data_IF_741291754329
#
_entry.id   IF_741291754329
#
_cell.length_a   1.000
_cell.length_b   1.000
_cell.length_c   1.000
_cell.angle_alpha   90.00
_cell.angle_beta   90.00
_cell.angle_gamma   90.00
#
_symmetry.space_group_name_H-M   'P 1'
#
loop_
_entity.id
_entity.type
_entity.pdbx_description
1 polymer ?
#
# COMPACT_ATOMS: atom_id res chain seq x y z
N UNK A 1 5.61 -18.48 -0.40
CA UNK A 1 4.33 -18.74 -1.42
C UNK A 1 5.06 -18.47 -2.86
N UNK A 2 4.93 -19.96 -3.51
CA UNK A 2 5.43 -19.93 -5.20
C UNK A 2 4.58 -19.01 -5.89
N UNK A 3 5.88 -18.23 -6.72
CA UNK A 3 4.27 -17.88 -7.91
C UNK A 3 4.09 -18.63 -8.91
N UNK A 4 3.79 -19.32 -9.23
CA UNK A 4 3.39 -20.92 -10.27
C UNK A 4 3.59 -20.35 -11.32
N UNK A 5 3.64 -19.49 -11.73
CA UNK A 5 3.92 -18.72 -13.30
C UNK A 5 4.46 -17.65 -13.82
N UNK A 6 5.54 -17.64 -14.64
CA UNK A 6 6.19 -16.49 -14.98
C UNK A 6 5.33 -14.99 -15.26
N UNK A 7 4.35 -15.33 -16.07
CA UNK A 7 3.39 -14.27 -16.08
C UNK A 7 2.46 -13.89 -15.19
N UNK A 8 1.97 -14.67 -13.85
CA UNK A 8 1.57 -14.02 -12.49
C UNK A 8 2.31 -13.19 -11.92
N UNK A 9 3.99 -13.34 -11.87
CA UNK A 9 4.69 -13.17 -10.89
C UNK A 9 5.50 -11.26 -11.34
N UNK A 10 5.08 -11.39 -12.87
CA UNK A 10 5.74 -10.02 -13.22
C UNK A 10 4.64 -9.22 -14.02
N UNK A 11 4.38 -7.75 -14.11
CA UNK A 11 3.50 -7.18 -14.20
C UNK A 11 3.59 -7.17 -16.23
N UNK A 12 2.28 -6.49 -16.60
CA UNK A 12 2.46 -6.94 -18.09
C UNK A 12 3.32 -5.71 -18.58
N UNK A 13 4.51 -6.33 -19.36
CA UNK A 13 5.26 -5.36 -20.25
C UNK A 13 4.44 -3.78 -20.68
N UNK A 14 4.24 -2.72 -20.78
CA UNK A 14 4.30 -2.20 -21.17
C UNK A 14 4.04 -1.97 -22.89
N UNK A 15 2.61 -1.77 -23.47
CA UNK A 15 3.10 -1.75 -24.56
C UNK A 15 3.08 -0.61 -25.11
N UNK A 16 2.97 0.01 -24.64
CA UNK A 16 3.44 1.87 -25.40
C UNK A 16 4.75 1.33 -26.52
N UNK A 17 4.11 2.07 -27.76
CA UNK A 17 4.99 2.25 -29.09
C UNK A 17 6.35 2.61 -28.92
N UNK A 18 6.64 3.92 -27.86
CA UNK A 18 7.53 4.40 -27.59
C UNK A 18 8.49 3.86 -26.61
N UNK A 19 8.27 3.20 -25.28
CA UNK A 19 8.67 2.62 -24.31
C UNK A 19 9.94 1.75 -25.15
N UNK A 20 9.80 0.98 -26.21
CA UNK A 20 10.65 -0.20 -26.91
C UNK A 20 11.71 0.90 -27.75
N UNK A 21 11.54 2.37 -27.80
CA UNK A 21 12.02 3.35 -28.64
C UNK A 21 13.07 4.29 -27.70
N UNK A 22 12.47 4.89 -26.71
CA UNK A 22 13.53 5.63 -25.62
C UNK A 22 13.65 4.43 -24.48
N UNK A 23 13.30 3.54 -23.99
CA UNK A 23 13.75 2.24 -23.24
C UNK A 23 13.85 1.07 -23.71
N UNK A 24 15.37 1.06 -24.23
CA UNK A 24 15.41 -0.27 -24.94
C UNK A 24 16.18 -1.47 -23.69
N UNK A 25 16.31 -1.33 -22.84
CA UNK A 25 16.68 -1.71 -21.55
C UNK A 25 14.99 -2.09 -20.52
N UNK A 26 14.10 -1.96 -21.09
CA UNK A 26 13.15 -2.06 -20.18
C UNK A 26 13.12 -4.00 -19.59
N UNK A 27 12.81 -3.67 -18.35
CA UNK A 27 12.69 -4.71 -17.61
C UNK A 27 11.51 -5.49 -17.13
N UNK A 28 11.49 -6.40 -16.58
CA UNK A 28 10.24 -6.96 -16.43
C UNK A 28 9.92 -7.08 -15.16
N UNK A 29 8.77 -5.90 -14.30
CA UNK A 29 9.10 -5.65 -12.91
C UNK A 29 7.89 -6.70 -12.07
N UNK A 30 8.68 -7.47 -10.88
CA UNK A 30 7.88 -8.25 -10.16
C UNK A 30 7.00 -7.76 -9.45
N UNK A 31 6.12 -7.97 -9.42
CA UNK A 31 4.44 -7.41 -8.45
C UNK A 31 4.42 -7.57 -7.22
N UNK A 32 5.37 -8.54 -6.86
CA UNK A 32 5.81 -8.99 -5.09
C UNK A 32 6.63 -7.98 -4.86
N UNK A 33 7.41 -7.31 -5.37
CA UNK A 33 8.15 -6.17 -5.06
C UNK A 33 7.61 -4.76 -4.34
N UNK A 34 6.49 -4.20 -4.73
CA UNK A 34 5.67 -3.34 -4.22
C UNK A 34 4.43 -3.84 -3.51
N UNK A 35 3.89 -5.08 -4.02
CA UNK A 35 3.34 -5.51 -2.90
C UNK A 35 2.98 -6.90 -2.49
N UNK A 36 2.25 -7.10 -1.35
CA UNK A 36 1.76 -8.83 -1.34
C UNK A 36 1.38 -9.72 -2.42
N UNK A 37 1.35 -10.74 -2.58
CA UNK A 37 1.00 -11.24 -3.29
C UNK A 37 -0.86 -11.39 -2.98
N UNK A 38 -0.74 -11.52 -1.96
CA UNK A 38 -1.84 -11.79 -0.89
C UNK A 38 -2.18 -10.39 -0.22
N UNK A 39 -2.26 -9.11 -0.26
CA UNK A 39 -2.67 -8.05 0.74
C UNK A 39 -3.48 -8.56 1.48
N UNK A 40 -3.37 -8.50 2.90
CA UNK A 40 -4.45 -8.14 3.70
C UNK A 40 -4.17 -7.27 5.21
N UNK A 41 -5.48 -6.72 5.46
CA UNK A 41 -5.83 -6.05 6.65
C UNK A 41 -4.79 -6.36 7.73
N UNK A 42 -3.95 -5.66 8.98
CA UNK A 42 -3.62 -6.42 10.29
C UNK A 42 -5.03 -5.93 11.23
N UNK A 43 -5.58 -7.20 11.90
CA UNK A 43 -6.65 -6.60 12.91
C UNK A 43 -6.52 -5.57 13.87
N UNK A 44 -5.28 -6.00 14.69
CA UNK A 44 -4.61 -4.54 15.76
C UNK A 44 -4.33 -3.65 15.06
N UNK A 45 -4.48 -3.48 13.53
CA UNK A 45 -3.74 -2.07 13.17
C UNK A 45 -2.46 -2.10 12.97
N UNK A 46 -1.80 -2.45 11.87
CA UNK A 46 -0.84 -1.78 11.41
C UNK A 46 -0.97 -0.73 10.16
N UNK A 47 -1.00 0.55 10.98
CA UNK A 47 -1.36 1.39 10.09
C UNK A 47 -0.38 1.91 9.27
N UNK A 48 -0.19 1.38 7.70
CA UNK A 48 0.67 1.94 6.82
C UNK A 48 0.16 1.02 5.55
N UNK A 49 0.41 1.53 3.98
CA UNK A 49 0.22 1.55 2.75
C UNK A 49 -0.64 0.92 2.25
N UNK A 50 -0.20 0.29 1.07
CA UNK A 50 -1.61 -0.37 0.51
C UNK A 50 -2.23 -1.95 0.86
N UNK A 51 -2.25 -1.89 2.06
CA UNK A 51 -2.43 -3.04 3.12
C UNK A 51 -3.76 -3.13 3.89
N UNK A 52 -4.10 -2.12 4.13
CA UNK A 52 -5.75 -1.49 4.73
C UNK A 52 -6.59 -1.73 3.86
N UNK A 53 -6.07 -0.33 2.71
CA UNK A 53 -7.21 -0.20 1.68
C UNK A 53 -6.75 -0.14 0.26
N UNK A 54 -7.10 -0.70 -0.64
CA UNK A 54 -6.73 -0.31 -1.99
C UNK A 54 -8.26 0.42 -2.90
N UNK A 55 -8.05 1.15 -3.75
CA UNK A 55 -9.27 1.62 -4.26
C UNK A 55 -9.56 0.72 -5.74
N UNK A 56 -10.54 0.71 -5.92
CA UNK A 56 -11.05 0.34 -7.27
C UNK A 56 -10.94 0.25 -8.28
N UNK A 57 -10.66 1.68 -8.80
CA UNK A 57 -9.89 2.06 -10.37
C UNK A 57 -8.41 1.68 -9.92
N UNK A 58 -7.96 2.34 -11.06
CA UNK A 58 -6.66 2.54 -11.55
C UNK A 58 -6.07 3.70 -10.50
N UNK A 59 -5.17 3.52 -9.72
CA UNK A 59 -4.36 3.76 -8.70
C UNK A 59 -3.37 5.13 -9.04
N UNK A 60 -2.61 4.50 -10.44
CA UNK A 60 -1.80 5.72 -11.26
C UNK A 60 -2.56 6.76 -11.31
N UNK A 61 -4.05 6.70 -11.85
CA UNK A 61 -4.78 7.77 -12.40
C UNK A 61 -5.40 8.33 -11.47
N UNK A 62 -5.47 8.30 -10.06
CA UNK A 62 -6.11 8.37 -8.36
C UNK A 62 -5.00 9.56 -8.36
N UNK A 63 -3.67 9.15 -8.51
CA UNK A 63 -2.08 9.62 -7.54
C UNK A 63 -2.10 10.90 -8.36
N UNK A 64 -2.01 10.25 -10.00
CA UNK A 64 -1.60 11.69 -10.80
C UNK A 64 -3.16 13.03 -10.81
N UNK A 65 -4.35 12.45 -10.31
CA UNK A 65 -5.46 13.72 -10.02
C UNK A 65 -5.17 14.10 -9.24
N UNK A 66 -4.72 13.62 -7.61
CA UNK A 66 -4.45 13.83 -6.71
C UNK A 66 -2.76 15.47 -6.36
N UNK A 67 -2.01 14.75 -7.24
CA UNK A 67 -1.13 15.55 -7.86
C UNK A 67 -1.32 16.80 -8.57
N UNK A 68 -2.82 16.71 -9.13
CA UNK A 68 -3.63 17.77 -9.79
C UNK A 68 -2.56 17.65 -11.56
N UNK A 69 -2.17 17.04 -12.52
CA UNK A 69 -1.56 16.87 -13.05
C UNK A 69 -2.86 16.19 -14.28
N UNK A 70 -4.07 15.61 -13.77
CA UNK A 70 -4.96 15.62 -14.81
C UNK A 70 -6.18 16.64 -15.04
N UNK A 71 -5.75 17.63 -13.94
CA UNK A 71 -6.75 18.68 -13.85
C UNK A 71 -6.36 19.69 -15.18
N UNK A 72 -7.30 20.43 -15.90
CA UNK A 72 -7.08 21.63 -16.52
C UNK A 72 -6.22 22.69 -15.70
N UNK A 73 -5.33 23.40 -16.54
CA UNK A 73 -4.38 24.10 -16.23
C UNK A 73 -5.36 25.87 -16.60
N UNK A 74 -6.67 25.56 -15.88
CA UNK A 74 -7.62 27.26 -15.94
C UNK A 74 -7.38 27.54 -15.12
N UNK A 75 -7.68 28.67 -14.55
CA UNK A 75 -7.76 29.54 -13.48
C UNK A 75 -8.80 29.82 -13.33
N UNK A 76 -10.28 29.56 -14.08
CA UNK A 76 -11.32 30.19 -14.62
C UNK A 76 -12.00 29.08 -12.68
N UNK A 77 -12.87 30.32 -12.04
CA UNK A 77 -13.83 30.44 -10.97
C UNK A 77 -14.59 28.54 -10.97
N UNK A 78 -15.02 28.27 -12.34
CA UNK A 78 -16.44 27.49 -12.55
C UNK A 78 -15.33 26.61 -12.95
N UNK A 79 -13.84 26.12 -12.48
CA UNK A 79 -13.28 24.84 -12.63
C UNK A 79 -12.23 24.47 -11.63
N UNK A 80 -11.82 25.74 -11.16
CA UNK A 80 -10.65 25.73 -9.80
C UNK A 80 -11.23 25.11 -8.85
N UNK A 81 -12.25 25.02 -8.15
CA UNK A 81 -12.73 24.90 -6.89
C UNK A 81 -14.15 23.89 -7.07
N UNK A 82 -14.47 23.56 -8.21
CA UNK A 82 -15.70 22.65 -8.14
C UNK A 82 -15.84 21.56 -7.67
N UNK A 83 -16.20 21.52 -5.98
CA UNK A 83 -16.04 20.07 -5.72
C UNK A 83 -16.67 19.09 -6.48
N UNK A 84 -16.52 18.11 -6.18
CA UNK A 84 -17.10 16.57 -6.77
C UNK A 84 -18.28 16.50 -6.17
N UNK A 85 -19.14 16.04 -6.92
CA UNK A 85 -20.57 15.92 -6.12
C UNK A 85 -20.55 14.57 -5.64
N UNK A 86 -19.82 13.61 -5.85
CA UNK A 86 -19.64 12.24 -5.32
C UNK A 86 -18.25 12.16 -5.17
N UNK A 87 -17.62 12.03 -4.17
CA UNK A 87 -16.62 11.40 -3.62
C UNK A 87 -16.23 10.15 -3.96
N UNK A 88 -16.53 9.31 -4.30
CA UNK A 88 -16.16 8.05 -4.88
C UNK A 88 -15.78 7.66 -6.37
N UNK A 89 -16.40 8.64 -7.04
CA UNK A 89 -16.59 8.80 -8.69
C UNK A 89 -15.35 10.22 -9.02
N UNK A 90 -14.58 10.22 -9.38
CA UNK A 90 -13.94 11.00 -10.04
C UNK A 90 -13.84 10.74 -11.53
N UNK A 91 -14.71 12.22 -12.35
CA UNK A 91 -14.92 12.28 -13.55
C UNK A 91 -13.89 13.91 -13.82
N UNK A 92 -13.45 13.25 -14.71
CA UNK A 92 -12.75 14.36 -15.17
C UNK A 92 -12.72 14.71 -16.68
N UNK A 93 -13.52 15.88 -17.52
CA UNK A 93 -14.01 16.33 -19.06
C UNK A 93 -13.00 17.07 -19.10
N UNK A 94 -11.52 16.88 -19.92
CA UNK A 94 -10.99 17.85 -20.71
C UNK A 94 -10.72 17.47 -21.94
N UNK A 95 -11.26 18.71 -23.02
CA UNK A 95 -10.89 18.43 -24.41
C UNK A 95 -9.94 17.51 -24.42
N UNK A 96 -8.81 17.27 -24.45
CA UNK A 96 -7.80 15.88 -24.02
C UNK A 96 -8.02 14.68 -24.07
N UNK A 97 -8.58 14.67 -22.59
CA UNK A 97 -8.13 13.30 -22.13
C UNK A 97 -9.83 13.31 -21.42
N UNK A 98 -10.72 11.99 -21.82
CA UNK A 98 -11.84 11.40 -20.72
C UNK A 98 -11.31 11.09 -19.14
N UNK A 99 -11.37 11.29 -18.15
CA UNK A 99 -11.04 10.02 -17.13
C UNK A 99 -11.99 9.85 -16.60
N UNK A 100 -12.44 8.67 -15.73
CA UNK A 100 -13.05 8.26 -14.88
C UNK A 100 -12.05 7.19 -13.88
N UNK A 101 -12.34 7.87 -12.48
CA UNK A 101 -11.56 6.68 -11.90
C UNK A 101 -12.61 6.56 -10.42
N UNK A 102 -12.77 5.14 -10.43
CA UNK A 102 -13.58 4.51 -9.25
C UNK A 102 -12.70 5.44 -8.03
N UNK A 103 -12.97 6.31 -7.12
CA UNK A 103 -12.38 5.93 -5.75
C UNK A 103 -12.46 5.23 -4.73
N UNK A 104 -14.03 4.81 -4.84
CA UNK A 104 -14.26 3.82 -3.64
C UNK A 104 -13.21 2.88 -3.06
N UNK A 105 -12.93 3.20 -1.63
CA UNK A 105 -11.71 1.94 -1.00
C UNK A 105 -12.42 0.88 -0.88
N UNK A 106 -11.81 -0.54 -1.18
CA UNK A 106 -12.19 -1.57 -1.37
C UNK A 106 -11.30 -2.02 0.08
N UNK A 107 -12.12 -2.55 1.15
CA UNK A 107 -11.60 -3.27 2.21
C UNK A 107 -10.61 -4.60 1.96
N UNK A 108 -9.71 -4.87 2.53
CA UNK A 108 -8.64 -5.92 2.50
C UNK A 108 -9.24 -6.85 3.33
N UNK A 109 -9.23 -7.96 3.31
CA UNK A 109 -9.25 -9.67 4.12
C UNK A 109 -8.09 -9.04 5.71
N UNK A 110 -8.69 -9.72 6.52
CA UNK A 110 -7.99 -9.21 7.86
C UNK A 110 -7.61 -10.35 8.32
N UNK A 111 -6.34 -10.12 8.80
CA UNK A 111 -5.86 -11.22 9.95
C UNK A 111 -4.96 -10.64 10.98
N UNK A 112 -4.25 -11.59 11.77
CA UNK A 112 -3.39 -11.47 12.64
C UNK A 112 -2.00 -12.39 12.94
N UNK A 113 -0.93 -11.35 13.31
CA UNK A 113 0.03 -11.97 13.46
C UNK A 113 0.15 -12.64 14.69
N UNK A 114 0.98 -13.96 15.09
CA UNK A 114 1.23 -14.55 15.93
C UNK A 114 1.50 -13.55 17.03
N UNK A 115 1.25 -13.42 18.28
CA UNK A 115 1.75 -13.50 19.74
C UNK A 115 3.39 -13.90 19.82
N UNK A 116 3.85 -12.86 19.97
CA UNK A 116 5.39 -13.82 20.79
C UNK A 116 5.34 -14.61 22.07
N UNK A 117 5.77 -15.56 22.06
CA UNK A 117 5.49 -16.60 23.03
C UNK A 117 5.94 -16.03 24.61
N UNK A 118 5.55 -15.83 25.50
CA UNK A 118 5.58 -15.14 26.96
C UNK A 118 7.03 -15.54 27.41
N UNK A 119 7.98 -14.89 27.83
CA UNK A 119 9.54 -15.45 28.63
C UNK A 119 9.43 -15.49 30.26
N UNK A 120 9.13 -16.82 30.14
CA UNK A 120 9.18 -16.68 32.09
C UNK A 120 10.43 -16.02 32.51
N UNK A 121 10.13 -14.86 33.62
CA UNK A 121 11.69 -14.56 34.68
C UNK A 121 12.30 -15.42 34.62
N UNK A 122 13.62 -14.96 34.95
CA UNK A 122 14.19 -15.45 35.26
C UNK A 122 14.21 -16.20 36.95
N UNK A 123 14.68 -17.72 37.38
CA UNK A 123 14.38 -18.05 38.82
C UNK A 123 14.81 -16.76 39.54
N UNK A 124 14.80 -16.03 40.46
CA UNK A 124 15.22 -15.21 41.37
C UNK A 124 16.54 -15.39 42.54
N UNK A 125 17.29 -14.60 42.19
CA UNK A 125 18.75 -14.77 42.77
C UNK A 125 18.53 -15.51 44.74
N UNK A 126 19.59 -16.40 44.39
CA UNK A 126 19.46 -17.10 45.82
C UNK A 126 20.50 -16.62 46.26
N UNK A 127 19.95 -15.35 47.47
CA UNK A 127 21.42 -14.63 48.10
C UNK A 127 22.17 -15.85 48.83
N UNK A 128 22.56 -16.58 49.34
CA UNK A 128 23.69 -17.37 49.89
C UNK A 128 24.23 -16.51 50.72
N UNK A 129 23.36 -15.60 51.72
CA UNK A 129 24.20 -14.73 52.97
C UNK A 129 24.60 -16.05 53.87
N UNK A 130 25.96 -16.36 53.95
CA UNK A 130 26.69 -16.60 55.55
C UNK A 130 26.69 -15.94 56.14
N UNK A 131 25.27 -16.06 57.07
CA UNK A 131 25.10 -15.47 58.41
C UNK A 131 26.10 -16.03 59.15
N UNK A 132 27.33 -15.44 60.15
CA UNK A 132 28.11 -15.70 60.99
C UNK A 132 26.94 -16.02 62.31
N UNK A 133 26.72 -17.81 62.56
CA UNK A 133 26.06 -17.95 64.01
C UNK A 133 26.27 -17.83 65.33
N UNK A 134 27.66 -16.30 65.15
CA UNK A 134 27.72 -16.37 66.50
C UNK A 134 28.50 -14.73 66.70
N UNK A 135 27.35 -13.59 66.82
CA UNK A 135 26.64 -12.79 67.60
C UNK A 135 25.47 -12.47 68.41
N UNK A 136 25.06 -12.49 69.12
CA UNK A 136 24.00 -12.33 69.72
C UNK A 136 24.66 -10.66 70.82
#
# INVERSE_FOLDING_TARGET
>A
MSLNSYFEAYEKPSSHTFEKKENPQNYDILVSQFQHVKPKRHTLGLIGGNEVYNINGNRVDLESDLFGITRPFTWSTERKHLPNDNSDIINRSNPKNKLHIDAMPVAREEYQLWSYPEVNAPLPFKKEACSMPHKF
#
